data_IF_008058910593
#
_entry.id   IF_008058910593
#
_cell.length_a   1.000
_cell.length_b   1.000
_cell.length_c   1.000
_cell.angle_alpha   90.00
_cell.angle_beta   90.00
_cell.angle_gamma   90.00
#
_symmetry.space_group_name_H-M   'P 1'
#
loop_
_entity.id
_entity.type
_entity.pdbx_description
1 polymer ?
#
# COMPACT_ATOMS: atom_id res chain seq x y z
N UNK A 1 4.08 -30.62 -14.19
CA UNK A 1 3.77 -29.75 -14.22
C UNK A 1 3.57 -28.40 -12.93
N UNK A 2 5.18 -29.45 -11.96
CA UNK A 2 4.77 -28.35 -10.59
C UNK A 2 6.32 -27.39 -10.38
N UNK A 3 7.45 -27.24 -11.11
CA UNK A 3 8.46 -26.31 -11.20
C UNK A 3 7.96 -25.09 -11.73
N UNK A 4 7.29 -25.14 -12.94
CA UNK A 4 6.78 -23.70 -13.82
C UNK A 4 6.03 -22.47 -13.03
N UNK A 5 4.95 -23.56 -12.26
CA UNK A 5 3.63 -22.57 -11.61
C UNK A 5 4.45 -22.45 -10.01
N UNK A 6 5.04 -23.01 -9.52
CA UNK A 6 5.57 -22.29 -8.45
C UNK A 6 6.55 -21.22 -8.57
N UNK A 7 7.22 -21.29 -9.80
CA UNK A 7 7.93 -19.79 -9.71
C UNK A 7 7.23 -18.78 -10.32
N UNK A 8 6.31 -19.20 -11.29
CA UNK A 8 5.46 -17.93 -11.34
C UNK A 8 4.43 -17.34 -10.04
N UNK A 9 3.90 -18.25 -9.21
CA UNK A 9 3.13 -17.31 -7.90
C UNK A 9 3.46 -17.62 -6.88
N UNK A 10 5.12 -17.51 -6.57
CA UNK A 10 6.11 -17.57 -5.66
C UNK A 10 5.82 -16.71 -4.37
N UNK A 11 5.37 -15.33 -4.50
CA UNK A 11 4.66 -14.56 -3.99
C UNK A 11 3.77 -14.77 -3.17
N UNK A 12 2.78 -15.44 -3.95
CA UNK A 12 1.68 -15.72 -3.50
C UNK A 12 1.27 -17.27 -1.99
N UNK A 13 2.01 -17.95 -3.15
CA UNK A 13 2.33 -19.17 -2.30
C UNK A 13 3.69 -18.82 -0.46
N UNK A 14 4.55 -18.02 -0.75
CA UNK A 14 5.13 -17.48 0.48
C UNK A 14 3.78 -16.48 1.17
N UNK A 15 3.54 -15.47 0.54
CA UNK A 15 2.05 -15.15 1.29
C UNK A 15 1.56 -15.64 2.70
N UNK A 16 0.71 -16.67 1.27
CA UNK A 16 -0.53 -17.60 2.41
C UNK A 16 0.13 -18.30 3.44
N UNK A 17 2.12 -19.28 3.21
CA UNK A 17 2.56 -19.60 4.31
C UNK A 17 2.95 -18.42 5.37
N UNK A 18 3.31 -17.34 5.25
CA UNK A 18 3.57 -16.17 6.14
C UNK A 18 2.74 -16.35 7.22
N UNK A 19 0.89 -16.53 6.82
CA UNK A 19 0.15 -16.45 7.98
C UNK A 19 0.16 -17.66 8.99
N UNK A 20 0.32 -18.75 8.96
CA UNK A 20 0.61 -19.68 10.22
C UNK A 20 1.96 -19.77 10.98
N UNK A 21 2.99 -18.95 9.81
CA UNK A 21 4.56 -18.83 10.59
C UNK A 21 4.11 -17.55 11.23
N UNK A 22 3.58 -16.73 10.95
CA UNK A 22 3.72 -15.33 12.02
C UNK A 22 2.67 -15.56 13.63
N UNK A 23 1.68 -16.41 13.63
CA UNK A 23 1.09 -17.20 14.72
C UNK A 23 1.78 -17.83 15.11
N UNK A 24 2.65 -18.49 14.97
CA UNK A 24 3.80 -19.96 15.40
C UNK A 24 5.14 -19.43 16.07
N UNK A 25 5.40 -18.05 15.22
CA UNK A 25 6.61 -18.00 15.89
C UNK A 25 6.37 -15.70 16.10
N UNK A 26 6.28 -15.06 16.99
CA UNK A 26 5.49 -13.97 16.35
C UNK A 26 6.68 -13.13 17.30
N UNK A 27 7.77 -13.65 17.35
CA UNK A 27 8.78 -12.88 17.85
C UNK A 27 9.69 -11.76 17.34
N UNK A 28 9.90 -12.54 15.78
CA UNK A 28 10.75 -11.80 15.02
C UNK A 28 10.10 -10.55 14.81
N UNK A 29 8.77 -11.12 14.05
CA UNK A 29 7.74 -9.97 13.85
C UNK A 29 7.66 -8.85 14.74
N UNK A 30 7.72 -9.22 16.05
CA UNK A 30 7.62 -7.58 17.04
C UNK A 30 8.54 -7.27 17.41
N UNK A 31 9.92 -7.71 16.93
CA UNK A 31 11.47 -7.17 16.79
C UNK A 31 10.60 -6.02 16.25
N UNK A 32 11.06 -6.34 14.76
CA UNK A 32 11.02 -5.31 13.73
C UNK A 32 9.52 -3.93 14.06
N UNK A 33 8.70 -4.58 14.63
CA UNK A 33 7.65 -3.54 15.01
C UNK A 33 8.10 -2.49 15.94
N UNK A 34 8.36 -3.27 16.93
CA UNK A 34 9.12 -2.70 18.44
C UNK A 34 10.27 -1.34 17.69
N UNK A 35 11.28 -2.25 17.36
CA UNK A 35 12.57 -0.71 16.26
C UNK A 35 11.82 -0.07 15.70
N UNK A 36 10.83 1.30 15.85
CA UNK A 36 10.23 2.07 15.33
C UNK A 36 10.92 2.57 14.38
N UNK A 37 11.95 2.11 13.86
CA UNK A 37 12.69 3.09 12.70
C UNK A 37 12.85 2.02 11.56
N UNK A 38 12.96 0.44 11.94
CA UNK A 38 12.98 -0.52 10.84
C UNK A 38 12.07 -0.41 9.64
N UNK A 39 10.51 -0.23 9.84
CA UNK A 39 9.48 -0.40 9.04
C UNK A 39 9.61 1.06 8.97
N UNK A 40 9.65 2.34 8.48
CA UNK A 40 10.29 3.55 7.51
C UNK A 40 11.45 3.41 6.90
N UNK A 41 12.35 2.88 7.09
CA UNK A 41 13.50 2.24 6.77
C UNK A 41 13.10 1.59 5.64
N UNK A 42 12.19 0.55 5.96
CA UNK A 42 12.40 -0.31 4.74
C UNK A 42 11.26 -0.31 3.56
N UNK A 43 9.94 1.08 4.21
CA UNK A 43 9.43 1.91 3.14
C UNK A 43 9.89 2.55 2.38
N UNK A 44 11.20 3.35 2.65
CA UNK A 44 11.68 4.35 2.14
C UNK A 44 12.69 4.07 1.18
N UNK A 45 13.07 2.57 1.31
CA UNK A 45 14.26 1.92 0.60
C UNK A 45 12.95 1.29 -0.81
N UNK A 46 11.45 0.49 -0.33
CA UNK A 46 10.58 0.33 -1.24
C UNK A 46 10.34 1.54 -2.38
N UNK A 47 10.02 2.45 -1.44
CA UNK A 47 9.56 3.77 -2.11
C UNK A 47 10.56 3.96 -3.48
N UNK A 48 12.29 4.24 -2.58
CA UNK A 48 13.44 4.91 -3.63
C UNK A 48 12.89 3.57 -5.06
N UNK A 49 13.07 2.22 -4.63
CA UNK A 49 12.90 1.21 -5.60
C UNK A 49 12.17 1.42 -6.80
N UNK A 50 10.75 1.85 -6.22
CA UNK A 50 9.98 1.82 -7.25
C UNK A 50 9.56 2.94 -7.97
N UNK A 51 10.30 4.31 -7.59
CA UNK A 51 11.00 5.66 -7.98
C UNK A 51 11.92 5.00 -9.08
N UNK A 52 13.10 4.62 -8.63
CA UNK A 52 13.98 4.32 -9.87
C UNK A 52 13.62 3.18 -10.97
N UNK A 53 12.56 2.63 -10.98
CA UNK A 53 11.77 1.80 -11.52
C UNK A 53 11.01 2.37 -12.32
N UNK A 54 10.18 3.61 -12.25
CA UNK A 54 9.28 4.30 -12.86
C UNK A 54 9.54 5.08 -14.19
N UNK A 55 9.24 4.85 -15.07
CA UNK A 55 9.14 5.45 -16.28
C UNK A 55 8.92 7.36 -16.38
N UNK A 56 9.90 7.69 -16.57
CA UNK A 56 10.04 9.29 -16.54
C UNK A 56 9.28 9.79 -18.01
N UNK A 57 9.59 9.02 -18.45
CA UNK A 57 9.10 9.45 -20.25
C UNK A 57 7.66 9.09 -20.40
N UNK A 58 6.91 8.02 -19.62
CA UNK A 58 5.99 7.90 -19.49
C UNK A 58 4.90 9.03 -18.68
N UNK A 59 5.56 8.58 -17.69
CA UNK A 59 4.52 10.29 -16.15
C UNK A 59 4.75 11.40 -17.48
N UNK A 60 5.80 12.44 -17.69
CA UNK A 60 5.57 13.38 -18.39
C UNK A 60 4.81 13.55 -19.58
N UNK A 61 4.75 12.60 -20.22
CA UNK A 61 3.48 11.92 -21.41
C UNK A 61 2.00 12.06 -21.37
N UNK A 62 1.78 11.74 -20.56
CA UNK A 62 0.46 11.34 -19.88
C UNK A 62 -0.11 12.09 -18.79
N UNK A 63 0.47 12.73 -17.95
CA UNK A 63 0.33 14.38 -17.03
C UNK A 63 -0.54 15.00 -17.46
N UNK A 64 -0.44 14.95 -19.11
CA UNK A 64 -1.78 16.70 -19.74
C UNK A 64 -2.63 15.63 -20.13
N UNK A 65 -2.95 14.50 -19.64
CA UNK A 65 -4.40 14.17 -20.10
C UNK A 65 -5.66 13.95 -18.49
N UNK A 66 -5.70 15.33 -18.46
CA UNK A 66 -6.59 15.72 -17.50
C UNK A 66 -7.94 15.46 -17.69
N UNK A 67 -8.50 14.72 -18.47
CA UNK A 67 -9.96 14.01 -19.01
C UNK A 67 -9.80 12.69 -18.05
N UNK A 68 -8.70 12.36 -17.60
CA UNK A 68 -8.84 11.03 -17.73
C UNK A 68 -8.52 10.82 -15.89
N UNK A 69 -6.95 11.61 -15.77
CA UNK A 69 -6.64 11.93 -14.12
C UNK A 69 -7.83 12.30 -13.27
N UNK A 70 -8.44 13.63 -13.87
CA UNK A 70 -9.19 14.41 -12.37
C UNK A 70 -10.58 13.34 -12.48
N UNK A 71 -11.24 12.19 -13.34
CA UNK A 71 -12.09 11.61 -12.80
C UNK A 71 -11.81 10.24 -11.61
N UNK A 72 -10.38 10.10 -12.19
CA UNK A 72 -9.87 9.05 -11.46
C UNK A 72 -9.63 9.40 -9.58
N UNK A 73 -8.74 10.62 -10.05
CA UNK A 73 -8.53 10.95 -8.14
C UNK A 73 -9.52 11.27 -7.75
N UNK A 74 -10.45 12.23 -8.42
CA UNK A 74 -11.78 12.41 -7.71
C UNK A 74 -12.77 11.13 -7.65
N UNK A 75 -12.27 9.76 -7.82
CA UNK A 75 -13.19 8.65 -7.75
C UNK A 75 -12.27 8.00 -6.35
N UNK A 76 -10.99 8.25 -6.48
CA UNK A 76 -10.30 7.67 -5.00
C UNK A 76 -10.40 8.63 -4.00
N UNK A 77 -10.29 9.82 -4.60
CA UNK A 77 -9.66 10.62 -3.06
C UNK A 77 -11.06 11.51 -2.46
N UNK A 78 -11.87 11.52 -3.27
CA UNK A 78 -13.52 12.32 -3.18
C UNK A 78 -14.70 11.17 -2.59
N UNK A 79 -14.71 10.36 -3.95
CA UNK A 79 -16.17 9.69 -4.08
C UNK A 79 -15.80 8.19 -2.64
N UNK A 80 -14.63 7.50 -3.26
CA UNK A 80 -14.23 6.69 -1.96
C UNK A 80 -14.48 7.20 -0.80
N UNK A 81 -13.93 7.79 -0.17
CA UNK A 81 -13.55 8.19 1.44
C UNK A 81 -15.50 8.84 1.81
N UNK A 82 -15.65 9.19 0.87
CA UNK A 82 -17.07 9.79 1.27
C UNK A 82 -18.00 8.98 1.29
N UNK A 83 -17.93 7.85 0.46
CA UNK A 83 -18.89 6.62 1.09
C UNK A 83 -18.65 5.79 1.40
N UNK A 84 -17.55 5.45 2.05
CA UNK A 84 -16.79 4.66 3.09
C UNK A 84 -17.23 5.47 4.23
N UNK A 85 -17.16 6.34 4.49
CA UNK A 85 -17.66 7.79 5.67
C UNK A 85 -19.14 7.80 6.27
N UNK A 86 -19.82 7.62 4.62
CA UNK A 86 -21.69 7.61 4.95
C UNK A 86 -21.83 5.42 5.38
N UNK A 87 -20.75 5.00 5.09
CA UNK A 87 -21.69 3.67 5.09
C UNK A 87 -20.64 3.40 6.13
N UNK A 88 -19.60 3.69 6.89
CA UNK A 88 -19.29 3.78 8.25
C UNK A 88 -20.16 4.36 9.35
N UNK A 89 -20.46 5.45 9.28
CA UNK A 89 -21.44 5.97 10.15
C UNK A 89 -22.82 4.69 10.51
N UNK A 90 -23.12 4.47 9.30
CA UNK A 90 -24.43 3.49 9.41
C UNK A 90 -23.76 2.42 10.11
N UNK A 91 -22.97 1.61 9.44
CA UNK A 91 -22.75 0.09 9.93
C UNK A 91 -21.96 0.23 11.12
N UNK A 92 -21.60 1.08 12.09
CA UNK A 92 -20.67 1.60 12.82
C UNK A 92 -21.02 0.22 14.13
N UNK A 93 -20.32 -0.59 14.34
CA UNK A 93 -20.51 -0.95 15.71
C UNK A 93 -20.70 -0.01 16.91
N UNK A 94 -21.77 -0.59 17.86
CA UNK A 94 -21.65 0.23 19.09
C UNK A 94 -20.83 0.54 19.73
N UNK A 95 -20.30 1.23 20.42
CA UNK A 95 -19.08 1.59 20.78
C UNK A 95 -17.71 1.28 20.88
N UNK A 96 -17.45 0.81 19.22
CA UNK A 96 -16.18 0.57 18.56
C UNK A 96 -15.73 2.38 18.00
N UNK A 97 -14.36 2.32 18.98
CA UNK A 97 -13.94 4.01 18.57
C UNK A 97 -13.10 3.81 17.33
N UNK A 98 -12.16 2.61 17.11
CA UNK A 98 -11.11 2.24 16.22
C UNK A 98 -12.14 1.75 15.22
N UNK A 99 -13.07 1.27 14.31
CA UNK A 99 -14.06 1.42 13.25
C UNK A 99 -13.52 1.98 12.10
N UNK A 100 -13.91 3.66 12.60
CA UNK A 100 -13.88 4.74 12.02
C UNK A 100 -12.56 5.08 11.38
N UNK A 101 -11.91 4.66 11.94
CA UNK A 101 -10.56 5.31 12.12
C UNK A 101 -9.71 4.71 10.40
N UNK A 102 -10.27 2.69 10.95
CA UNK A 102 -9.62 2.01 10.58
C UNK A 102 -10.27 1.93 9.04
N UNK A 103 -11.46 1.83 8.84
CA UNK A 103 -12.35 2.25 7.48
C UNK A 103 -11.43 3.24 6.66
N UNK A 104 -11.46 4.42 7.25
CA UNK A 104 -11.50 5.66 6.65
C UNK A 104 -9.61 5.63 6.12
N UNK A 105 -8.99 4.99 7.05
CA UNK A 105 -7.78 4.59 6.50
C UNK A 105 -7.60 3.96 5.40
N UNK A 106 -8.19 2.66 5.36
CA UNK A 106 -8.39 1.93 3.66
C UNK A 106 -8.84 2.70 2.95
N UNK A 107 -9.69 3.18 3.21
CA UNK A 107 -10.42 4.22 2.01
C UNK A 107 -9.90 5.36 1.62
N UNK A 108 -8.60 5.70 2.22
CA UNK A 108 -7.96 6.87 1.89
C UNK A 108 -6.77 6.41 0.77
N UNK A 109 -6.40 5.35 0.93
CA UNK A 109 -5.46 4.50 0.40
C UNK A 109 -5.72 4.23 -1.39
N UNK A 110 -4.64 4.70 -2.29
CA UNK A 110 -4.85 4.56 -4.13
C UNK A 110 -4.74 2.98 -4.03
N UNK A 111 -5.16 2.63 -5.31
CA UNK A 111 -5.47 0.95 -5.41
C UNK A 111 -3.66 0.76 -6.11
N UNK A 112 -4.24 -0.48 -6.27
CA UNK A 112 -2.51 -1.50 -6.37
C UNK A 112 -2.49 -1.42 -8.01
N UNK A 113 -1.24 -1.16 -8.45
CA UNK A 113 -1.08 -0.92 -9.51
C UNK A 113 -0.97 -2.23 -10.46
N UNK A 114 -1.09 -3.53 -9.76
CA UNK A 114 -1.50 -4.74 -10.62
C UNK A 114 -3.11 -4.92 -11.07
N UNK A 115 -3.87 -4.67 -9.85
CA UNK A 115 -5.16 -4.36 -10.68
C UNK A 115 -5.86 -3.38 -11.10
N UNK A 116 -5.32 -2.24 -10.99
CA UNK A 116 -6.10 -1.32 -11.65
C UNK A 116 -5.53 -1.91 -13.22
N UNK A 117 -4.67 -2.07 -13.78
CA UNK A 117 -4.22 -2.54 -14.82
C UNK A 117 -4.85 -3.75 -15.42
N UNK A 118 -5.08 -4.87 -14.78
CA UNK A 118 -5.83 -5.97 -15.38
C UNK A 118 -6.98 -5.42 -15.49
N UNK A 119 -7.69 -5.09 -14.52
CA UNK A 119 -9.11 -4.37 -14.67
C UNK A 119 -9.44 -3.62 -15.90
N UNK A 120 -8.71 -2.83 -16.19
CA UNK A 120 -9.01 -1.91 -17.43
C UNK A 120 -8.59 -2.67 -18.19
N UNK A 121 -7.75 -3.70 -18.61
CA UNK A 121 -7.42 -4.18 -19.81
C UNK A 121 -8.61 -4.96 -20.07
N UNK A 122 -9.07 -5.21 -18.69
CA UNK A 122 -10.36 -6.82 -18.94
C UNK A 122 -11.84 -5.43 -19.66
N UNK A 123 -11.68 -4.37 -19.16
CA UNK A 123 -12.50 -3.81 -19.70
C UNK A 123 -12.39 -2.79 -20.85
N UNK A 124 -11.47 -3.10 -21.76
CA UNK A 124 -11.11 -2.72 -23.25
C UNK A 124 -10.42 -1.48 -22.88
N UNK A 125 -9.66 -0.60 -21.78
CA UNK A 125 -8.92 0.59 -21.77
C UNK A 125 -7.43 0.83 -22.15
N UNK A 126 -7.15 1.66 -21.56
CA UNK A 126 -5.75 2.02 -21.87
C UNK A 126 -4.78 2.11 -21.06
N UNK A 127 -4.19 0.54 -21.38
CA UNK A 127 -2.85 0.17 -20.21
C UNK A 127 -1.64 1.15 -19.95
N UNK A 128 -1.99 2.21 -20.55
CA UNK A 128 -0.37 3.37 -20.85
C UNK A 128 -1.22 4.37 -19.48
N UNK A 129 -2.11 4.79 -20.19
CA UNK A 129 -3.12 6.20 -19.27
C UNK A 129 -3.25 4.96 -17.87
N UNK A 130 -3.76 3.78 -17.69
CA UNK A 130 -4.03 3.02 -16.20
C UNK A 130 -2.96 3.44 -15.36
N UNK A 131 -1.93 2.72 -16.19
CA UNK A 131 -0.17 3.17 -15.29
C UNK A 131 -0.10 4.32 -14.94
N UNK A 132 0.05 5.49 -15.63
CA UNK A 132 0.47 6.75 -15.32
C UNK A 132 -0.49 6.96 -14.33
N UNK A 133 -2.31 7.09 -14.44
CA UNK A 133 -2.85 7.85 -13.58
C UNK A 133 -2.75 6.65 -12.33
N UNK A 134 -2.35 4.99 -12.14
CA UNK A 134 -2.33 4.10 -11.24
C UNK A 134 -1.14 4.96 -10.38
N UNK A 135 0.04 5.58 -10.93
CA UNK A 135 1.29 6.04 -10.29
C UNK A 135 1.29 7.32 -9.42
N UNK A 136 0.44 7.77 -10.51
CA UNK A 136 -0.01 9.40 -9.81
C UNK A 136 -0.86 9.79 -8.69
N UNK A 137 -1.63 9.12 -8.68
CA UNK A 137 -2.87 8.33 -7.58
C UNK A 137 -2.03 8.21 -6.69
N UNK A 138 -1.33 6.75 -6.37
CA UNK A 138 -0.19 6.23 -5.41
C UNK A 138 0.48 7.80 -4.81
N UNK A 139 1.42 7.97 -5.38
CA UNK A 139 2.00 9.40 -5.09
C UNK A 139 1.04 10.27 -4.50
N UNK A 140 0.24 10.93 -4.73
CA UNK A 140 -0.84 11.60 -4.26
C UNK A 140 -1.58 11.11 -2.83
N UNK A 141 -1.48 9.89 -2.89
CA UNK A 141 -2.10 9.76 -1.49
C UNK A 141 -1.13 9.70 -0.10
N UNK A 142 -0.10 10.05 -0.67
CA UNK A 142 0.99 10.26 0.42
C UNK A 142 0.88 11.71 1.46
N UNK A 143 0.48 12.65 -0.03
CA UNK A 143 -0.38 14.22 0.70
C UNK A 143 -1.54 14.22 0.72
N UNK A 144 -2.37 13.15 0.19
CA UNK A 144 -3.74 13.67 0.57
C UNK A 144 -4.29 12.71 1.47
N UNK A 145 -4.15 11.84 2.19
CA UNK A 145 -4.53 10.85 3.12
C UNK A 145 -4.83 11.36 4.44
N UNK A 146 -3.32 12.51 4.85
CA UNK A 146 -2.97 13.04 6.60
C UNK A 146 -4.49 14.22 6.36
N UNK A 147 -5.18 15.02 5.07
CA UNK A 147 -5.76 15.54 5.36
C UNK A 147 -7.43 15.08 5.31
N UNK A 148 -7.30 14.04 4.70
CA UNK A 148 -8.77 13.22 4.49
C UNK A 148 -8.73 12.78 6.12
N UNK A 149 -7.93 11.71 6.50
CA UNK A 149 -7.99 11.46 7.68
C UNK A 149 -8.50 12.52 8.92
N UNK A 150 -7.67 13.55 8.80
CA UNK A 150 -7.82 14.86 9.76
C UNK A 150 -9.45 15.41 9.56
N UNK A 151 -9.76 15.15 8.33
CA UNK A 151 -11.45 15.60 7.98
C UNK A 151 -12.88 14.90 8.49
N UNK A 152 -12.33 13.59 8.59
CA UNK A 152 -13.20 12.26 8.86
C UNK A 152 -13.15 12.11 10.36
N UNK A 153 -11.88 12.04 10.90
CA UNK A 153 -11.30 11.35 12.16
C UNK A 153 -11.26 12.37 13.35
N UNK A 154 -10.79 13.97 13.00
CA UNK A 154 -9.67 14.95 13.63
C UNK A 154 -10.78 15.45 14.91
N UNK A 155 -12.00 15.00 15.17
CA UNK A 155 -13.20 15.58 16.02
C UNK A 155 -12.76 14.39 17.09
N UNK A 156 -12.49 12.54 16.99
CA UNK A 156 -12.24 11.94 17.79
C UNK A 156 -10.82 11.42 18.19
N UNK A 157 -9.62 11.63 17.52
CA UNK A 157 -8.39 11.33 17.49
C UNK A 157 -7.26 12.61 17.10
N UNK A 158 -6.90 13.75 17.56
CA UNK A 158 -5.86 14.72 17.19
C UNK A 158 -4.86 13.77 16.57
N UNK A 159 -4.82 14.25 14.94
CA UNK A 159 -3.61 14.21 14.54
C UNK A 159 -2.60 15.76 14.11
N UNK A 160 -1.50 15.37 14.47
CA UNK A 160 -0.69 16.21 13.81
C UNK A 160 -0.47 15.90 12.25
N UNK A 161 -1.46 16.66 11.52
CA UNK A 161 -1.27 16.21 10.18
C UNK A 161 -0.18 16.54 9.14
N UNK A 162 0.77 18.38 9.87
CA UNK A 162 1.81 18.69 9.13
C UNK A 162 2.76 17.63 9.70
N UNK A 163 2.97 17.34 11.28
CA UNK A 163 3.92 16.15 11.28
C UNK A 163 3.69 15.19 10.28
N UNK A 164 2.38 14.59 10.14
CA UNK A 164 2.23 13.25 9.08
C UNK A 164 2.39 13.64 7.81
N UNK A 165 2.49 14.83 7.71
CA UNK A 165 2.54 15.23 6.02
C UNK A 165 4.40 15.16 5.71
N UNK A 166 4.41 15.55 7.00
CA UNK A 166 6.21 16.05 6.37
C UNK A 166 7.25 14.29 6.89
N UNK A 167 6.57 13.65 7.61
CA UNK A 167 6.91 12.77 8.06
C UNK A 167 6.72 11.37 6.61
N UNK A 168 5.06 11.80 5.81
CA UNK A 168 5.27 10.95 4.66
C UNK A 168 6.04 11.45 3.66
N UNK A 169 5.98 12.89 3.60
CA UNK A 169 7.36 13.35 2.64
C UNK A 169 8.59 12.97 2.66
N UNK A 170 9.19 12.76 4.09
CA UNK A 170 10.65 11.81 4.13
C UNK A 170 10.59 10.98 3.96
N UNK A 171 9.43 9.71 3.66
CA UNK A 171 9.24 8.51 4.20
C UNK A 171 9.64 8.18 2.62
N UNK A 172 8.30 8.63 1.97
CA UNK A 172 7.84 8.46 0.60
C UNK A 172 8.56 9.04 -0.18
N UNK A 173 8.08 10.10 -0.37
CA UNK A 173 7.87 10.99 -1.45
C UNK A 173 9.82 11.38 -1.73
N UNK A 174 10.77 11.55 -0.53
CA UNK A 174 11.64 11.89 -0.66
C UNK A 174 12.49 11.02 -1.85
N UNK A 175 12.26 9.34 -0.59
CA UNK A 175 13.10 8.52 -1.95
C UNK A 175 12.24 7.94 -3.09
N UNK A 176 11.43 8.43 -3.55
CA UNK A 176 10.75 8.44 -4.47
C UNK A 176 11.39 9.10 -5.41
N UNK A 177 11.89 10.55 -5.33
CA UNK A 177 12.59 11.61 -5.89
C UNK A 177 13.75 11.61 -6.10
N UNK A 178 14.94 10.98 -4.97
CA UNK A 178 15.78 10.18 -4.64
C UNK A 178 16.01 9.32 -6.63
N UNK A 179 15.17 8.45 -6.15
CA UNK A 179 15.08 7.55 -7.19
C UNK A 179 14.61 7.84 -8.80
N UNK A 180 13.80 8.52 -8.82
CA UNK A 180 13.94 9.16 -10.07
C UNK A 180 15.23 9.86 -10.56
N UNK A 181 15.62 10.33 -9.82
CA UNK A 181 16.88 11.90 -10.05
C UNK A 181 18.01 10.77 -10.19
N UNK A 182 18.09 9.72 -9.91
CA UNK A 182 19.03 8.70 -9.95
C UNK A 182 18.92 7.80 -11.28
N UNK A 183 17.95 7.65 -11.75
CA UNK A 183 17.42 6.94 -12.59
C UNK A 183 17.87 7.19 -14.26
N UNK A 184 18.40 8.47 -14.90
CA UNK A 184 18.66 8.81 -15.72
C UNK A 184 20.29 8.72 -15.63
N UNK A 185 21.16 8.69 -14.80
CA UNK A 185 22.51 8.50 -14.77
C UNK A 185 22.90 6.62 -14.79
N UNK A 186 21.86 6.42 -13.92
CA UNK A 186 22.44 4.99 -13.38
C UNK A 186 21.92 4.10 -14.03
N UNK A 187 20.22 4.44 -15.08
CA UNK A 187 19.61 2.97 -15.68
C UNK A 187 20.07 2.26 -16.31
N UNK A 188 21.29 2.41 -17.24
CA UNK A 188 21.85 2.09 -18.15
C UNK A 188 22.96 0.63 -17.27
N UNK A 189 23.47 1.41 -15.86
CA UNK A 189 24.70 0.23 -15.10
C UNK A 189 23.93 -0.79 -14.81
N UNK A 190 22.35 -0.03 -14.11
CA UNK A 190 22.11 -1.32 -13.34
C UNK A 190 21.50 -2.26 -14.19
N UNK A 191 21.83 -2.54 -15.35
CA UNK A 191 21.29 -3.65 -15.90
C UNK A 191 21.47 -5.13 -15.11
N UNK A 192 22.53 -5.01 -14.53
CA UNK A 192 22.53 -6.43 -13.63
C UNK A 192 21.91 -6.89 -12.69
N UNK A 193 21.20 -5.16 -12.09
CA UNK A 193 20.51 -5.42 -10.69
C UNK A 193 18.89 -5.47 -11.09
N UNK A 194 18.72 -5.34 -11.81
CA UNK A 194 17.18 -5.29 -12.49
C UNK A 194 15.96 -6.13 -11.66
N UNK A 195 16.65 -7.33 -11.56
CA UNK A 195 15.83 -8.50 -11.21
C UNK A 195 15.77 -8.16 -9.63
N UNK A 196 17.22 -7.87 -8.80
CA UNK A 196 16.55 -7.84 -7.59
C UNK A 196 15.90 -6.37 -7.21
N UNK A 197 16.15 -5.30 -7.97
CA UNK A 197 14.79 -3.98 -7.71
C UNK A 197 13.69 -4.37 -7.78
N UNK A 198 13.56 -5.25 -9.01
CA UNK A 198 12.07 -5.81 -8.67
C UNK A 198 11.01 -6.90 -7.68
N UNK A 199 12.57 -7.82 -7.43
CA UNK A 199 12.28 -8.72 -5.86
C UNK A 199 11.98 -7.71 -4.66
N UNK A 200 13.02 -6.76 -4.65
CA UNK A 200 13.02 -6.23 -3.44
C UNK A 200 11.50 -5.52 -2.51
N UNK A 201 11.43 -5.08 -3.03
CA UNK A 201 9.78 -4.33 -2.49
C UNK A 201 9.04 -5.50 -2.56
N UNK A 202 8.54 -6.48 -3.12
CA UNK A 202 7.99 -7.72 -2.80
C UNK A 202 8.10 -8.16 -1.52
N UNK A 203 9.68 -8.45 -1.39
CA UNK A 203 10.19 -9.16 -0.13
C UNK A 203 9.52 -8.17 1.27
N UNK A 204 9.78 -6.97 1.41
CA UNK A 204 9.30 -5.95 2.17
C UNK A 204 7.89 -5.97 2.35
N UNK A 205 6.96 -6.15 1.23
CA UNK A 205 5.53 -6.37 1.36
C UNK A 205 5.20 -7.59 2.38
N UNK A 206 5.99 -8.94 2.17
CA UNK A 206 5.90 -9.91 2.79
C UNK A 206 6.62 -9.84 4.33
N UNK A 207 7.89 -9.28 4.46
CA UNK A 207 8.26 -9.07 6.06
C UNK A 207 7.28 -8.01 6.36
N UNK A 208 6.54 -7.44 5.78
CA UNK A 208 5.27 -6.50 6.84
C UNK A 208 3.74 -6.80 7.30
N UNK A 209 3.44 -7.92 6.04
CA UNK A 209 2.93 -9.02 6.10
C UNK A 209 2.61 -10.01 7.49
N UNK A 210 3.93 -10.72 7.57
CA UNK A 210 4.66 -11.71 8.73
C UNK A 210 4.45 -10.59 10.27
N UNK A 211 4.98 -9.10 9.91
CA UNK A 211 5.09 -8.92 11.53
C UNK A 211 3.97 -8.20 11.36
N UNK A 212 2.98 -7.90 10.92
CA UNK A 212 1.48 -7.86 11.18
C UNK A 212 0.56 -8.66 11.44
N UNK A 213 0.80 -9.67 11.10
CA UNK A 213 0.41 -10.81 11.73
C UNK A 213 0.67 -11.63 13.07
N UNK A 214 2.23 -11.45 13.33
CA UNK A 214 2.97 -11.86 14.44
C UNK A 214 2.55 -10.75 15.07
N UNK A 215 2.09 -9.35 15.33
CA UNK A 215 1.25 -8.30 16.37
C UNK A 215 0.43 -8.67 16.32
N UNK A 216 -0.52 -9.30 15.57
CA UNK A 216 -2.03 -9.67 15.87
C UNK A 216 -2.17 -11.04 16.35
N UNK A 217 -1.22 -11.88 16.64
CA UNK A 217 -1.17 -13.24 16.92
C UNK A 217 -1.63 -13.05 18.25
N UNK A 218 -1.80 -12.80 19.18
CA UNK A 218 -2.31 -12.73 20.77
C UNK A 218 -3.59 -12.26 20.76
N UNK A 219 -3.86 -11.04 19.80
CA UNK A 219 -5.54 -10.68 19.71
C UNK A 219 -6.34 -11.95 19.22
N UNK A 220 -5.74 -12.72 18.07
CA UNK A 220 -6.19 -13.64 17.07
C UNK A 220 -6.16 -14.91 18.00
N UNK A 221 -5.06 -15.46 18.92
CA UNK A 221 -5.14 -16.78 19.26
C UNK A 221 -6.12 -16.46 21.00
N UNK A 222 -6.49 -15.35 21.03
CA UNK A 222 -7.58 -14.73 22.44
C UNK A 222 -8.95 -14.93 21.86
N UNK A 223 -9.01 -14.76 20.54
CA UNK A 223 -10.20 -14.75 19.76
C UNK A 223 -10.52 -15.29 18.29
N UNK A 224 -9.75 -17.04 19.85
CA UNK A 224 -10.30 -18.32 18.45
C UNK A 224 -12.00 -18.64 18.05
N UNK A 225 -12.79 -17.94 18.62
CA UNK A 225 -14.09 -18.09 18.06
C UNK A 225 -14.10 -17.30 16.83
N UNK A 226 -13.74 -16.14 16.75
CA UNK A 226 -13.56 -15.18 15.53
C UNK A 226 -13.00 -16.06 14.09
N UNK A 227 -11.75 -16.67 14.47
CA UNK A 227 -11.38 -16.72 13.79
C UNK A 227 -11.81 -18.10 12.86
N UNK A 228 -13.00 -19.14 14.02
CA UNK A 228 -13.48 -20.01 13.35
C UNK A 228 -14.70 -19.41 12.36
N UNK A 229 -15.39 -18.19 12.30
CA UNK A 229 -16.62 -17.68 12.23
C UNK A 229 -16.06 -17.58 10.95
N UNK A 230 -14.60 -16.37 10.62
CA UNK A 230 -13.71 -15.96 9.86
C UNK A 230 -14.10 -17.04 8.45
N UNK A 231 -13.45 -18.24 9.10
CA UNK A 231 -13.17 -19.62 8.13
C UNK A 231 -14.27 -20.34 7.79
N UNK A 232 -15.58 -20.71 8.52
CA UNK A 232 -17.10 -20.91 8.40
C UNK A 232 -17.62 -19.78 7.33
N UNK A 233 -17.48 -18.29 7.17
CA UNK A 233 -17.97 -17.69 6.66
C UNK A 233 -17.07 -18.01 4.91
N UNK A 234 -16.09 -17.92 4.71
CA UNK A 234 -15.51 -18.45 3.83
C UNK A 234 -15.92 -19.70 2.69
#
# INVERSE_FOLDING_TARGET
>A
MSGGFLKRYWFLVVLLCLIPVGLWAPGPGLYIKEQGHIIPVFVGLMQGFSGFSMDTSSLVRQAFNWRAIVPVLASTFVLAPVAAYGLALWLRPEGDPHFLPAIMIMAAQAGTLASALALTMMAGGNRELALVVTVLSNSLTVLLTPFILERAVGATVQFDTIAMVLRMFLIVLLPILIGQLLRPKLWERTESVRPALKVAPQLIILLFVYAGFASGADKLRQGGELLLRFLAAC
#
